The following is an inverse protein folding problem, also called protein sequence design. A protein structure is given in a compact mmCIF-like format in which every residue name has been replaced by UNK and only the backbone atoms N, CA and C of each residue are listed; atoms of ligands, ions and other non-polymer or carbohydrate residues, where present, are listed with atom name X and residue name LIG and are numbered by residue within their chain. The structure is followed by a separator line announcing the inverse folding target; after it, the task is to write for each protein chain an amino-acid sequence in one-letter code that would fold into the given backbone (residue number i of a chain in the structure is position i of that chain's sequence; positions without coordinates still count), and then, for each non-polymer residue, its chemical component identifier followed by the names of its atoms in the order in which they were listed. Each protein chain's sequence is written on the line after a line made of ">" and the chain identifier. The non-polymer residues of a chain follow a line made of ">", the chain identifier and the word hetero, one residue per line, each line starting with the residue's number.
data_IF_255544840838
#
_entry.id   IF_255544840838
#
_cell.length_a   1.000
_cell.length_b   1.000
_cell.length_c   1.000
_cell.angle_alpha   90.00
_cell.angle_beta   90.00
_cell.angle_gamma   90.00
#
_symmetry.space_group_name_H-M   'P 1'
#
loop_
_entity.id
_entity.type
_entity.pdbx_description
1 polymer ?
#
# COMPACT_ATOMS: atom_id res chain seq x y z
N UNK A 1 0.06 -8.32 -7.68
CA UNK A 1 1.02 -7.30 -6.62
C UNK A 1 2.00 -7.70 -5.63
N UNK A 2 1.47 -8.37 -4.68
CA UNK A 2 2.74 -8.78 -3.78
C UNK A 2 4.33 -8.97 -4.14
N UNK A 3 4.19 -10.26 -5.19
CA UNK A 3 5.30 -11.19 -5.81
C UNK A 3 6.64 -9.98 -6.23
N UNK A 4 5.80 -8.93 -6.67
CA UNK A 4 6.61 -8.23 -7.82
C UNK A 4 6.88 -6.80 -6.76
N UNK A 5 6.36 -6.01 -5.91
CA UNK A 5 6.83 -5.24 -4.73
C UNK A 5 7.94 -6.19 -3.72
N UNK A 6 7.57 -7.30 -3.38
CA UNK A 6 8.80 -8.14 -2.48
C UNK A 6 9.76 -8.03 -3.35
N UNK A 7 10.01 -8.82 -4.98
CA UNK A 7 10.80 -8.94 -4.93
C UNK A 7 11.44 -7.62 -5.33
N UNK A 8 10.97 -6.28 -5.44
CA UNK A 8 11.84 -4.95 -6.03
C UNK A 8 12.40 -4.77 -5.08
N UNK A 9 11.93 -4.92 -3.47
CA UNK A 9 12.16 -4.63 -2.12
C UNK A 9 13.67 -5.47 -1.92
N UNK A 10 13.53 -6.66 -2.63
CA UNK A 10 14.84 -7.51 -2.40
C UNK A 10 16.23 -6.88 -3.01
N UNK A 11 15.73 -6.22 -4.17
CA UNK A 11 16.84 -5.55 -5.17
C UNK A 11 16.95 -4.34 -4.68
N UNK A 12 16.29 -3.50 -3.99
CA UNK A 12 16.94 -2.49 -3.27
C UNK A 12 17.42 -2.72 -2.31
N UNK A 13 17.12 -3.55 -1.23
CA UNK A 13 17.50 -4.05 -0.41
C UNK A 13 19.16 -4.48 -0.52
N UNK A 14 19.28 -5.31 -1.23
CA UNK A 14 20.49 -5.82 -1.93
C UNK A 14 21.38 -4.79 -2.45
N UNK A 15 21.25 -4.18 -3.17
CA UNK A 15 21.77 -2.67 -3.43
C UNK A 15 22.26 -1.65 -2.18
N UNK A 16 21.50 -1.64 -1.51
CA UNK A 16 21.48 -0.95 -0.26
C UNK A 16 22.68 -1.27 0.77
N UNK A 17 23.41 -2.20 0.54
CA UNK A 17 24.12 -3.71 1.28
C UNK A 17 25.53 -2.60 0.60
N UNK A 18 25.54 -2.56 -0.70
CA UNK A 18 26.91 -2.24 -1.20
C UNK A 18 27.62 -0.73 -0.91
N UNK A 19 28.85 -0.62 -0.14
CA UNK A 19 29.22 0.34 -0.20
C UNK A 19 29.08 1.37 -0.64
N UNK A 20 28.76 2.92 -0.17
CA UNK A 20 28.37 3.78 -1.04
C UNK A 20 26.97 3.78 -1.58
N UNK A 21 25.94 2.98 -1.34
CA UNK A 21 24.60 2.63 -1.63
C UNK A 21 23.77 2.58 -0.11
N UNK A 22 24.26 2.94 0.87
CA UNK A 22 23.25 2.74 1.71
C UNK A 22 22.39 3.87 2.47
N UNK A 23 21.82 4.59 1.38
CA UNK A 23 20.88 5.71 1.14
C UNK A 23 19.73 5.30 0.67
N UNK A 24 19.63 4.15 -0.05
CA UNK A 24 18.59 3.40 -0.83
C UNK A 24 17.89 2.62 0.42
N UNK A 25 18.28 2.44 1.66
CA UNK A 25 17.95 1.51 2.54
C UNK A 25 16.42 2.65 3.43
N UNK A 26 16.85 3.73 3.34
CA UNK A 26 16.28 4.87 3.71
C UNK A 26 14.82 5.00 2.58
N UNK A 27 14.87 4.76 1.32
CA UNK A 27 13.94 5.26 0.46
C UNK A 27 13.47 3.78 0.45
N UNK A 28 13.83 2.91 0.46
CA UNK A 28 13.26 1.08 0.24
C UNK A 28 11.54 1.01 0.31
N UNK A 29 11.04 1.37 1.95
CA UNK A 29 9.59 1.33 1.61
C UNK A 29 8.94 2.21 0.81
N UNK A 30 9.56 3.81 0.12
CA UNK A 30 8.93 4.78 -0.04
C UNK A 30 9.08 4.13 -1.59
N UNK A 31 9.78 3.98 -1.99
CA UNK A 31 10.01 2.96 -3.42
C UNK A 31 9.30 2.27 -3.73
N UNK A 32 8.65 1.09 -2.77
CA UNK A 32 8.37 0.13 -3.20
C UNK A 32 6.64 -0.05 -2.88
N UNK A 33 5.98 1.55 -1.90
CA UNK A 33 5.03 1.94 -1.89
C UNK A 33 5.05 2.99 -3.32
N UNK A 34 6.00 3.88 -4.12
CA UNK A 34 5.54 3.96 -5.32
C UNK A 34 5.43 3.24 -6.11
N UNK A 35 5.77 1.98 -6.67
CA UNK A 35 5.80 0.66 -7.06
C UNK A 35 4.00 0.30 -7.15
N UNK A 36 3.67 0.03 -5.93
CA UNK A 36 2.55 -0.41 -5.74
C UNK A 36 1.24 0.77 -6.34
N UNK A 37 1.46 1.97 -6.07
CA UNK A 37 0.73 3.32 -6.55
C UNK A 37 0.40 3.54 -7.87
N UNK A 38 1.52 3.18 -8.69
CA UNK A 38 1.85 3.03 -10.39
C UNK A 38 1.18 2.18 -10.60
N UNK A 39 1.23 0.84 -10.13
CA UNK A 39 0.59 -0.25 -10.72
C UNK A 39 -0.99 -0.06 -10.56
N UNK A 40 -1.23 0.05 -9.38
CA UNK A 40 -3.06 0.68 -9.00
C UNK A 40 -3.43 1.80 -9.98
N UNK A 41 -2.68 3.16 -9.76
CA UNK A 41 -3.16 4.90 -10.99
C UNK A 41 -3.03 3.97 -12.38
N UNK A 42 -1.92 3.68 -12.99
CA UNK A 42 -2.26 3.76 -14.28
C UNK A 42 -3.03 2.33 -15.06
N UNK A 43 -3.51 2.90 -15.86
CA UNK A 43 -4.34 2.39 -17.10
C UNK A 43 -3.88 1.49 -17.77
N UNK A 44 -2.62 2.21 -18.49
CA UNK A 44 -1.10 1.50 -19.38
C UNK A 44 -0.53 1.19 -19.11
N UNK A 45 0.46 0.46 -20.07
CA UNK A 45 2.16 0.79 -19.50
C UNK A 45 2.76 1.60 -20.28
N UNK A 46 2.58 2.77 -20.83
CA UNK A 46 3.16 4.12 -20.65
C UNK A 46 2.88 4.79 -19.86
N UNK A 47 1.17 4.81 -19.37
CA UNK A 47 1.58 5.40 -18.36
C UNK A 47 2.62 4.97 -16.71
N UNK A 48 2.23 3.68 -17.18
CA UNK A 48 3.26 3.01 -15.78
C UNK A 48 4.53 3.83 -15.87
N UNK A 49 5.28 3.62 -16.95
CA UNK A 49 6.89 3.83 -17.53
C UNK A 49 6.68 5.30 -16.84
N UNK A 50 5.96 6.15 -17.57
CA UNK A 50 5.58 7.66 -16.89
C UNK A 50 6.08 7.97 -15.33
N UNK A 51 4.93 7.48 -14.87
CA UNK A 51 5.06 7.59 -13.29
C UNK A 51 6.08 6.33 -12.46
N UNK A 52 6.75 5.68 -12.53
CA UNK A 52 7.67 4.82 -12.58
C UNK A 52 9.19 5.51 -12.48
N UNK A 53 9.35 5.69 -13.87
CA UNK A 53 10.43 6.67 -14.39
C UNK A 53 10.67 7.88 -13.63
N UNK A 54 9.90 8.75 -13.30
CA UNK A 54 9.12 9.96 -13.16
C UNK A 54 9.74 9.97 -10.89
N UNK A 55 9.71 8.61 -10.45
CA UNK A 55 10.60 8.37 -8.84
C UNK A 55 12.02 8.57 -9.55
N UNK A 56 12.70 9.16 -10.21
CA UNK A 56 14.16 8.78 -10.56
C UNK A 56 14.17 10.34 -10.33
N UNK A 57 13.49 11.12 -10.57
CA UNK A 57 13.79 12.82 -10.31
C UNK A 57 12.76 12.72 -8.55
N UNK A 58 12.18 11.98 -8.36
CA UNK A 58 11.48 12.40 -7.28
C UNK A 58 12.43 12.34 -6.11
N UNK A 59 12.89 11.31 -6.17
CA UNK A 59 13.82 11.21 -5.01
C UNK A 59 15.29 11.47 -4.92
N UNK A 60 15.59 12.32 -6.06
CA UNK A 60 16.66 13.69 -6.01
C UNK A 60 15.73 15.02 -5.71
N UNK A 61 14.61 15.05 -5.23
CA UNK A 61 14.07 16.49 -4.40
C UNK A 61 13.81 17.00 -5.83
N UNK A 62 13.14 16.83 -7.51
CA UNK A 62 12.99 17.30 -8.74
C UNK A 62 11.41 16.63 -8.80
N UNK A 63 10.77 17.53 -8.33
CA UNK A 63 9.06 17.24 -7.96
C UNK A 63 8.63 17.52 -9.86
N UNK A 64 9.37 18.21 -10.38
CA UNK A 64 8.92 18.95 -11.64
C UNK A 64 10.13 18.79 -12.56
N UNK A 65 9.72 17.75 -13.84
CA UNK A 65 10.80 18.01 -15.38
C UNK A 65 10.09 18.47 -16.53
N UNK A 66 10.72 18.02 -17.49
CA UNK A 66 10.04 18.53 -19.18
C UNK A 66 8.61 17.56 -19.28
N UNK A 67 8.77 16.34 -19.18
CA UNK A 67 7.42 15.72 -19.45
C UNK A 67 6.62 15.18 -17.85
N UNK A 68 6.63 16.08 -16.88
CA UNK A 68 5.80 15.77 -15.74
C UNK A 68 6.46 16.15 -14.38
N UNK A 69 5.45 15.91 -13.54
CA UNK A 69 5.47 16.74 -12.15
C UNK A 69 4.88 15.38 -11.40
N UNK A 70 5.16 15.03 -10.12
CA UNK A 70 4.99 14.55 -8.49
C UNK A 70 3.68 14.74 -8.52
N UNK A 71 2.59 13.73 -8.61
CA UNK A 71 1.03 13.88 -7.69
C UNK A 71 1.15 14.04 -6.32
N UNK A 72 1.50 15.04 -6.42
CA UNK A 72 1.17 15.08 -4.58
C UNK A 72 0.99 16.65 -4.47
N UNK A 73 0.39 17.01 -3.45
CA UNK A 73 0.34 18.80 -2.56
C UNK A 73 1.65 18.67 -2.19
N UNK A 74 1.99 19.88 -1.93
CA UNK A 74 3.92 20.01 -1.49
C UNK A 74 3.71 19.79 -0.45
N UNK A 75 5.02 19.08 -0.18
CA UNK A 75 4.74 18.06 1.37
C UNK A 75 5.12 19.04 2.10
N UNK A 76 4.49 19.40 3.48
CA UNK A 76 5.13 20.45 4.65
C UNK A 76 6.54 19.99 4.75
N UNK A 77 7.45 21.34 5.05
CA UNK A 77 8.85 21.42 5.15
C UNK A 77 9.39 21.10 5.96
N UNK A 78 8.99 19.86 6.91
CA UNK A 78 9.29 18.90 7.87
C UNK A 78 9.95 17.22 7.91
N UNK A 79 10.04 16.86 6.56
CA UNK A 79 10.52 15.45 6.38
C UNK A 79 11.76 15.45 6.80
N UNK A 80 11.91 14.45 7.52
CA UNK A 80 13.31 13.58 7.98
C UNK A 80 14.12 13.11 6.49
N UNK A 81 13.03 12.77 5.59
CA UNK A 81 13.88 11.79 4.28
C UNK A 81 15.54 12.56 3.84
N UNK A 82 16.39 12.15 3.87
CA UNK A 82 17.67 12.55 3.04
C UNK A 82 16.93 11.92 1.61
N UNK A 83 17.17 12.87 0.91
CA UNK A 83 17.26 12.99 -0.56
C UNK A 83 18.88 12.51 -1.26
N UNK A 84 18.37 11.39 -2.44
CA UNK A 84 19.49 10.82 -2.93
C UNK A 84 20.01 12.10 -3.48
N UNK A 85 21.61 12.19 -3.25
CA UNK A 85 22.59 12.70 -4.38
C UNK A 85 22.30 12.65 -5.72
N UNK A 86 22.48 13.43 -6.76
CA UNK A 86 21.83 13.10 -8.46
C UNK A 86 23.48 12.50 -8.74
N UNK A 87 23.58 11.89 -9.11
CA UNK A 87 24.23 10.83 -9.90
C UNK A 87 25.45 9.90 -8.91
N UNK A 88 24.95 10.21 -7.46
CA UNK A 88 25.76 9.62 -6.38
C UNK A 88 25.35 7.65 -6.99
N UNK A 89 26.60 6.63 -6.23
CA UNK A 89 26.51 5.53 -6.25
C UNK A 89 24.85 4.72 -6.22
N UNK A 90 24.42 5.34 -5.36
CA UNK A 90 23.00 4.79 -4.96
C UNK A 90 21.88 5.25 -5.76
N UNK A 91 21.96 6.55 -6.62
CA UNK A 91 21.14 7.24 -7.37
C UNK A 91 21.51 6.02 -8.69
N UNK A 92 22.60 5.91 -9.60
CA UNK A 92 22.93 4.94 -9.86
C UNK A 92 22.22 3.48 -9.86
N UNK A 93 22.81 3.05 -8.79
CA UNK A 93 22.64 1.94 -8.95
C UNK A 93 20.52 1.79 -8.91
N UNK A 94 19.80 2.76 -8.61
CA UNK A 94 18.59 2.58 -8.39
C UNK A 94 18.23 2.70 -9.82
N UNK A 95 18.56 3.84 -10.93
CA UNK A 95 18.48 4.06 -11.56
C UNK A 95 18.34 2.55 -13.09
N UNK A 96 19.63 1.78 -12.60
CA UNK A 96 19.50 0.48 -12.94
C UNK A 96 18.74 -0.77 -12.61
N UNK A 97 18.12 -0.61 -11.32
CA UNK A 97 16.66 -1.18 -10.79
C UNK A 97 15.54 -0.77 -11.49
N UNK A 98 15.38 0.42 -11.37
CA UNK A 98 14.45 0.90 -12.14
C UNK A 98 14.34 0.71 -13.85
N UNK A 99 14.92 1.27 -14.43
CA UNK A 99 14.93 1.08 -15.99
C UNK A 99 15.55 -0.76 -16.58
N UNK A 100 15.50 -1.34 -15.65
CA UNK A 100 15.84 -2.71 -15.50
C UNK A 100 14.86 -3.33 -16.84
N UNK A 101 15.35 -3.33 -18.35
CA UNK A 101 14.73 -3.60 -19.43
C UNK A 101 13.59 -4.99 -18.96
N UNK A 102 14.42 -6.09 -18.60
CA UNK A 102 13.54 -7.35 -18.32
C UNK A 102 12.22 -7.26 -17.01
N UNK A 103 12.92 -6.47 -16.24
CA UNK A 103 11.40 -6.43 -15.07
C UNK A 103 10.70 -5.32 -15.97
N UNK A 104 10.57 -4.47 -16.76
CA UNK A 104 9.96 -3.93 -17.31
C UNK A 104 8.98 -4.86 -17.87
N UNK A 105 9.28 -5.12 -19.02
CA UNK A 105 8.85 -6.57 -19.71
C UNK A 105 7.59 -7.26 -18.67
N UNK A 106 8.00 -7.43 -17.57
CA UNK A 106 7.43 -8.18 -16.99
C UNK A 106 6.16 -7.30 -16.08
N UNK A 107 5.86 -6.14 -16.34
CA UNK A 107 5.17 -5.05 -15.19
C UNK A 107 3.75 -5.45 -15.94
N UNK A 108 3.16 -5.70 -16.70
CA UNK A 108 1.76 -5.72 -17.43
C UNK A 108 1.21 -6.80 -16.52
N UNK A 109 1.90 -7.51 -15.97
CA UNK A 109 1.49 -8.72 -15.00
C UNK A 109 0.72 -8.25 -13.69
N UNK A 110 1.19 -6.79 -13.52
CA UNK A 110 0.66 -5.69 -12.41
C UNK A 110 0.20 -5.03 -12.54
N UNK A 111 -0.53 -4.53 -13.83
CA UNK A 111 -1.32 -3.50 -14.31
C UNK A 111 -2.91 -3.86 -13.77
N UNK A 112 -3.27 -5.10 -14.45
CA UNK A 112 -4.46 -5.46 -13.24
C UNK A 112 -3.99 -5.75 -12.20
N UNK A 113 -4.18 -4.43 -11.02
CA UNK A 113 -4.10 -4.41 -9.96
C UNK A 113 -4.88 -5.07 -9.07
N UNK A 114 -4.02 -6.02 -8.55
CA UNK A 114 -5.10 -7.18 -7.46
C UNK A 114 -4.05 -7.56 -5.99
N UNK A 115 -5.01 -7.28 -5.14
CA UNK A 115 -4.25 -7.92 -4.12
C UNK A 115 -5.24 -8.36 -3.09
N UNK A 116 -4.47 -9.22 -1.84
CA UNK A 116 -5.67 -10.01 -1.29
C UNK A 116 -5.61 -9.21 0.14
N UNK A 117 -5.53 -8.13 0.30
CA UNK A 117 -5.71 -7.01 1.67
C UNK A 117 -7.41 -7.22 2.01
N UNK A 118 -8.56 -6.84 1.05
CA UNK A 118 -9.73 -7.03 1.41
C UNK A 118 -9.68 -8.55 1.67
N UNK A 119 -9.35 -9.84 1.31
CA UNK A 119 -9.81 -10.96 1.78
C UNK A 119 -9.13 -11.62 2.83
N UNK A 120 -7.68 -11.17 3.17
CA UNK A 120 -7.45 -11.13 4.42
C UNK A 120 -8.14 -10.57 5.86
N UNK A 121 -8.67 -9.30 5.54
CA UNK A 121 -9.84 -8.74 6.18
C UNK A 121 -10.69 -9.19 6.37
N UNK A 122 -11.44 -9.87 5.46
CA UNK A 122 -12.36 -10.58 5.49
C UNK A 122 -11.82 -12.04 6.23
N UNK A 123 -11.11 -12.92 5.96
CA UNK A 123 -10.68 -14.01 6.88
C UNK A 123 -10.55 -13.82 8.44
N UNK A 124 -10.00 -12.45 8.11
CA UNK A 124 -9.53 -12.34 10.20
C UNK A 124 -11.49 -11.79 10.54
N UNK A 125 -12.04 -11.33 9.84
CA UNK A 125 -13.72 -10.90 10.43
C UNK A 125 -14.44 -12.36 10.41
N UNK A 126 -14.42 -13.33 9.49
CA UNK A 126 -14.74 -14.87 9.76
C UNK A 126 -14.21 -15.41 10.79
N UNK A 127 -12.89 -15.53 11.42
CA UNK A 127 -12.67 -16.01 12.72
C UNK A 127 -13.03 -14.96 13.74
N UNK A 128 -14.12 -13.64 14.19
CA UNK A 128 -14.28 -13.28 14.99
C UNK A 128 -16.00 -13.90 15.04
N UNK A 129 -16.62 -14.07 13.95
CA UNK A 129 -17.93 -15.29 13.79
C UNK A 129 -17.63 -16.88 14.37
N UNK A 130 -16.54 -17.44 13.86
CA UNK A 130 -16.20 -18.73 13.63
C UNK A 130 -14.82 -19.00 14.10
N UNK A 131 -14.36 -18.69 15.25
CA UNK A 131 -13.01 -18.92 15.79
C UNK A 131 -12.54 -20.40 15.35
N UNK A 132 -11.10 -20.67 14.88
CA UNK A 132 -10.33 -21.82 14.69
C UNK A 132 -10.68 -23.10 16.10
N UNK A 133 -10.47 -22.40 16.86
CA UNK A 133 -10.49 -22.98 18.43
C UNK A 133 -11.50 -23.75 18.65
N UNK A 134 -13.04 -23.53 18.18
CA UNK A 134 -14.12 -24.24 18.23
C UNK A 134 -15.01 -24.62 17.32
N UNK A 135 -15.03 -26.41 17.56
CA UNK A 135 -15.42 -27.09 16.64
C UNK A 135 -17.31 -26.49 16.44
N UNK A 136 -17.64 -26.33 15.47
CA UNK A 136 -18.92 -26.01 14.67
C UNK A 136 -19.84 -27.18 13.91
N UNK A 137 -20.94 -27.68 14.31
CA UNK A 137 -21.79 -28.65 13.50
C UNK A 137 -21.70 -27.74 12.01
N UNK A 138 -21.55 -28.42 11.33
CA UNK A 138 -21.84 -27.47 9.80
C UNK A 138 -22.78 -27.01 9.46
N UNK A 139 -24.37 -27.24 9.79
CA UNK A 139 -24.97 -25.70 9.98
C UNK A 139 -24.78 -24.63 10.46
N UNK A 140 -24.36 -25.07 11.93
CA UNK A 140 -24.03 -23.81 12.74
C UNK A 140 -22.83 -22.74 12.52
N UNK A 141 -21.71 -23.52 11.15
CA UNK A 141 -20.60 -22.76 11.34
C UNK A 141 -21.06 -21.84 9.71
N UNK A 142 -21.80 -22.82 8.88
CA UNK A 142 -22.47 -22.10 7.63
C UNK A 142 -23.27 -20.89 8.07
N UNK A 143 -24.04 -20.79 9.40
CA UNK A 143 -24.79 -19.40 9.61
C UNK A 143 -23.65 -18.18 10.13
N UNK A 144 -22.63 -19.25 10.89
CA UNK A 144 -21.68 -17.90 10.79
C UNK A 144 -21.12 -17.48 9.80
N UNK A 145 -20.72 -18.45 9.50
CA UNK A 145 -19.98 -17.91 7.82
C UNK A 145 -20.90 -16.59 7.61
N UNK A 146 -22.29 -16.68 6.96
CA UNK A 146 -23.14 -16.09 6.55
C UNK A 146 -23.41 -14.77 7.56
N UNK A 147 -23.40 -14.66 8.66
CA UNK A 147 -23.19 -13.44 9.34
C UNK A 147 -22.39 -12.45 9.21
N UNK A 148 -21.26 -13.31 9.13
CA UNK A 148 -19.67 -12.60 8.75
C UNK A 148 -19.39 -11.61 7.54
N UNK A 149 -20.17 -12.53 6.44
CA UNK A 149 -20.33 -11.96 5.16
C UNK A 149 -21.00 -10.94 5.28
N UNK A 150 -22.55 -10.97 5.81
CA UNK A 150 -23.19 -9.90 6.64
C UNK A 150 -22.88 -8.45 6.57
N UNK A 151 -22.14 -8.91 8.05
CA UNK A 151 -21.47 -7.83 8.70
C UNK A 151 -19.71 -7.35 8.35
N UNK A 152 -19.64 -7.60 7.44
CA UNK A 152 -18.26 -7.34 6.72
C UNK A 152 -18.62 -6.29 5.61
N UNK A 153 -19.49 -7.05 4.83
CA UNK A 153 -20.03 -6.35 3.52
C UNK A 153 -20.82 -5.03 4.01
N UNK A 154 -21.53 -5.03 4.77
CA UNK A 154 -22.08 -3.69 5.46
C UNK A 154 -20.96 -3.12 5.82
N UNK A 155 -19.77 -3.05 6.27
CA UNK A 155 -19.04 -2.56 7.04
C UNK A 155 -17.61 -1.91 6.26
N UNK A 156 -17.22 -2.50 5.36
CA UNK A 156 -16.18 -2.93 4.37
C UNK A 156 -15.62 -0.80 3.97
N UNK A 157 -16.96 -0.69 3.25
CA UNK A 157 -17.05 0.88 2.45
C UNK A 157 -17.19 1.67 3.29
N UNK A 158 -17.35 1.69 5.02
CA UNK A 158 -17.44 2.66 5.35
C UNK A 158 -16.93 3.86 5.63
N UNK A 159 -17.55 5.08 5.18
CA UNK A 159 -16.89 6.28 5.14
C UNK A 159 -15.57 6.60 6.45
N UNK A 160 -15.01 7.69 5.51
CA UNK A 160 -13.96 8.14 6.53
C UNK A 160 -14.32 9.17 7.21
N UNK A 161 -13.70 9.24 8.58
CA UNK A 161 -14.43 10.45 9.57
C UNK A 161 -13.30 11.40 9.80
N UNK A 162 -14.64 12.64 8.87
CA UNK A 162 -13.96 14.11 8.66
C UNK A 162 -13.81 14.61 10.27
N UNK A 163 -13.26 16.06 9.43
CA UNK A 163 -13.30 16.86 11.50
C UNK A 163 -14.23 17.92 10.66
N UNK A 164 -14.93 18.87 11.67
CA UNK A 164 -16.07 20.00 11.01
C UNK A 164 -15.63 20.50 9.45
N UNK A 165 -13.95 20.97 9.62
CA UNK A 165 -13.19 21.38 8.74
C UNK A 165 -13.39 20.60 7.12
N UNK A 166 -13.79 19.09 7.18
CA UNK A 166 -13.59 18.52 5.69
C UNK A 166 -12.36 18.12 6.11
N UNK A 167 -11.26 18.13 6.77
CA UNK A 167 -10.00 17.26 6.83
C UNK A 167 -10.60 15.56 7.31
N UNK A 168 -9.78 15.04 6.86
CA UNK A 168 -9.46 13.46 7.59
C UNK A 168 -9.14 13.33 9.36
N UNK A 169 -9.89 12.49 10.03
CA UNK A 169 -9.23 12.40 11.25
C UNK A 169 -8.23 10.94 11.36
N UNK A 170 -7.18 11.15 11.51
CA UNK A 170 -6.11 10.19 11.51
C UNK A 170 -5.82 9.60 13.07
N UNK A 171 -5.27 8.18 13.21
CA UNK A 171 -5.21 7.67 14.54
C UNK A 171 -3.42 7.03 14.26
N UNK A 172 -2.62 7.34 14.85
CA UNK A 172 -1.37 6.74 15.11
C UNK A 172 -1.72 5.18 15.32
N UNK A 173 -1.25 4.29 15.18
CA UNK A 173 -1.07 2.51 15.24
C UNK A 173 0.12 2.06 15.36
N UNK A 174 0.68 1.05 16.62
CA UNK A 174 2.14 0.72 16.70
C UNK A 174 1.71 -0.57 16.18
N UNK A 175 2.66 -0.70 14.92
CA UNK A 175 2.86 -1.95 14.20
C UNK A 175 3.85 -3.23 14.91
N UNK A 176 4.01 -4.05 15.81
CA UNK A 176 4.61 -4.84 16.65
C UNK A 176 5.46 -5.47 15.87
N UNK A 177 5.50 -6.11 15.01
CA UNK A 177 5.82 -6.87 14.26
C UNK A 177 7.18 -5.83 12.93
N UNK A 178 6.44 -4.84 12.66
CA UNK A 178 7.39 -3.84 12.21
C UNK A 178 8.08 -2.69 13.07
N UNK A 179 7.83 -2.92 14.27
CA UNK A 179 8.56 -2.13 15.47
C UNK A 179 8.23 -0.53 14.85
N UNK A 180 7.33 0.15 13.95
CA UNK A 180 7.03 1.11 14.11
C UNK A 180 5.61 1.81 13.78
N UNK A 181 5.56 3.15 14.00
CA UNK A 181 4.07 4.00 14.14
C UNK A 181 3.78 3.81 12.50
N UNK A 182 2.23 3.82 12.47
CA UNK A 182 1.36 4.07 11.10
C UNK A 182 0.49 5.12 11.38
N UNK A 183 0.57 5.75 10.62
CA UNK A 183 -1.00 6.60 10.54
C UNK A 183 -1.87 5.96 9.64
N UNK A 184 -3.42 6.05 9.75
CA UNK A 184 -4.67 5.77 9.23
C UNK A 184 -5.84 6.48 10.08
N UNK A 185 -6.30 6.50 8.71
CA UNK A 185 -7.91 7.12 8.05
C UNK A 185 -8.39 6.62 9.54
N UNK A 186 -9.50 7.17 10.55
CA UNK A 186 -10.44 6.49 11.23
C UNK A 186 -11.62 6.36 10.29
N UNK A 187 -12.28 5.55 10.23
CA UNK A 187 -13.57 5.54 9.54
C UNK A 187 -14.59 5.73 10.19
N UNK A 188 -15.80 5.93 10.43
CA UNK A 188 -17.46 6.53 10.74
C UNK A 188 -17.40 4.99 11.93
N UNK A 189 -18.36 5.34 12.83
CA UNK A 189 -18.91 3.94 14.03
C UNK A 189 -19.66 2.89 12.86
N UNK A 190 -19.13 1.87 13.54
CA UNK A 190 -20.23 0.90 13.01
C UNK A 190 -21.89 1.03 13.06
N UNK A 191 -22.45 0.50 12.32
CA UNK A 191 -23.90 0.73 12.27
C UNK A 191 -24.74 -0.73 11.99
N UNK A 192 -25.70 -1.08 12.88
CA UNK A 192 -26.23 -2.41 12.76
C UNK A 192 -27.98 -2.69 12.29
N UNK A 193 -28.02 -1.22 11.33
CA UNK A 193 -29.07 -1.67 10.25
C UNK A 193 -29.51 -2.79 9.41
N UNK A 194 -28.98 -3.96 9.29
CA UNK A 194 -29.61 -4.72 8.68
C UNK A 194 -29.78 -5.90 9.98
N UNK A 195 -29.38 -5.98 11.27
CA UNK A 195 -29.87 -6.61 12.34
C UNK A 195 -31.46 -7.28 12.24
N UNK A 196 -32.01 -5.86 12.62
CA UNK A 196 -33.67 -5.86 12.37
C UNK A 196 -34.47 -7.01 10.90
N UNK A 197 -33.56 -6.93 9.82
CA UNK A 197 -34.13 -7.84 8.86
C UNK A 197 -33.71 -9.08 9.14
N UNK A 198 -33.08 -9.68 10.02
CA UNK A 198 -32.56 -10.86 10.42
C UNK A 198 -33.71 -11.43 11.33
N UNK A 199 -34.42 -11.35 12.06
CA UNK A 199 -35.14 -10.86 13.14
C UNK A 199 -36.25 -11.90 12.64
N UNK A 200 -36.67 -11.06 11.39
CA UNK A 200 -38.13 -11.81 10.96
C UNK A 200 -38.07 -12.68 9.82
#
# INVERSE_FOLDING_TARGET
>A
MWHGAKNLAKRIHAASQVKGQSSLSSWLKDIVNHFWWCCKTADSYQEFLELWLGLLHHVTNEHRWVLGSCQHADLESGGTQQWLERGSMAHEALKSIVRNKRWLNEVHKYLNFRSTADLESFQNHILMYASKRTAFRSPVFEARLLLAAMDYNYHKDRPELCKSDGSKQYRRLYKKNARRYMLYTRKTSKTYGYIPELQL
#
